data_IF_571996408047
#
_entry.id   IF_571996408047
#
_cell.length_a   1.000
_cell.length_b   1.000
_cell.length_c   1.000
_cell.angle_alpha   90.00
_cell.angle_beta   90.00
_cell.angle_gamma   90.00
#
_symmetry.space_group_name_H-M   'P 1'
#
loop_
_entity.id
_entity.type
_entity.pdbx_description
1 polymer ?
#
# COMPACT_ATOMS: atom_id res chain seq x y z
N UNK A 1 -2.70 -13.23 13.42
CA UNK A 1 -3.18 -14.97 13.18
C UNK A 1 -2.94 -15.21 14.52
N UNK A 2 -4.14 -15.89 14.88
CA UNK A 2 -4.44 -16.65 16.10
C UNK A 2 -4.38 -18.53 15.73
N UNK A 3 -3.35 -18.97 16.52
CA UNK A 3 -3.61 -20.48 16.01
C UNK A 3 -3.61 -21.20 17.38
N UNK A 4 -4.41 -22.01 17.62
CA UNK A 4 -5.01 -23.44 17.98
C UNK A 4 -4.24 -24.04 18.27
N UNK A 5 -3.53 -24.52 19.61
CA UNK A 5 -2.98 -25.76 19.86
C UNK A 5 -3.94 -27.02 20.84
N UNK A 6 -3.67 -28.31 20.89
CA UNK A 6 -4.31 -28.94 21.63
C UNK A 6 -2.95 -28.47 22.78
N UNK A 7 -3.73 -28.77 23.65
CA UNK A 7 -2.91 -28.94 25.77
C UNK A 7 -1.67 -29.43 25.71
N UNK A 8 -1.84 -31.01 24.83
CA UNK A 8 -0.83 -32.10 24.65
C UNK A 8 0.38 -31.88 23.71
N UNK A 9 0.12 -31.23 22.70
CA UNK A 9 0.91 -30.36 21.65
C UNK A 9 1.88 -29.70 22.43
N UNK A 10 0.74 -28.63 23.13
CA UNK A 10 1.62 -27.00 23.87
C UNK A 10 2.42 -27.76 25.27
N UNK A 11 2.28 -29.35 25.59
CA UNK A 11 3.03 -29.31 26.63
C UNK A 11 4.46 -30.23 26.20
N UNK A 12 4.21 -31.30 25.32
CA UNK A 12 5.09 -32.27 25.02
C UNK A 12 5.89 -31.31 23.45
N UNK A 13 5.69 -30.23 22.96
CA UNK A 13 5.80 -29.94 21.63
C UNK A 13 6.01 -30.38 20.63
N UNK A 14 5.03 -29.40 19.60
CA UNK A 14 4.92 -29.88 18.00
C UNK A 14 5.51 -29.16 17.18
N UNK A 15 6.23 -29.75 15.85
CA UNK A 15 5.89 -28.75 14.89
C UNK A 15 4.46 -28.98 13.96
N UNK A 16 4.32 -27.20 13.28
CA UNK A 16 3.16 -27.82 12.40
C UNK A 16 3.48 -26.57 11.31
N UNK A 17 3.17 -26.84 10.19
CA UNK A 17 3.46 -26.47 9.13
C UNK A 17 1.88 -25.40 9.00
N UNK A 18 2.44 -24.09 8.42
CA UNK A 18 1.04 -23.30 8.13
C UNK A 18 1.25 -22.52 6.90
N UNK A 19 -0.13 -22.06 6.17
CA UNK A 19 0.62 -21.11 4.79
C UNK A 19 -0.16 -19.67 5.61
N UNK A 20 0.73 -19.10 5.37
CA UNK A 20 0.95 -17.41 5.51
C UNK A 20 0.51 -16.80 4.04
N UNK A 21 -0.59 -15.71 4.29
CA UNK A 21 -0.53 -15.14 2.83
C UNK A 21 -0.05 -13.50 4.00
N UNK A 22 0.86 -12.80 2.77
CA UNK A 22 1.20 -11.76 3.36
C UNK A 22 1.25 -10.83 2.41
N UNK A 23 0.93 -9.24 1.76
CA UNK A 23 1.63 -8.65 0.73
C UNK A 23 3.18 -8.64 0.47
N UNK A 24 3.92 -8.73 -0.60
CA UNK A 24 4.95 -8.49 -1.12
C UNK A 24 5.23 -7.61 -1.90
N UNK A 25 6.37 -7.32 -2.19
CA UNK A 25 7.09 -6.85 -3.24
C UNK A 25 6.85 -7.53 -4.51
N UNK A 26 5.72 -7.12 -5.60
CA UNK A 26 5.88 -8.22 -6.59
C UNK A 26 7.19 -8.16 -7.54
N UNK A 27 7.95 -9.32 -7.73
CA UNK A 27 9.42 -9.56 -8.62
C UNK A 27 9.20 -8.91 -9.68
N UNK A 28 8.03 -9.32 -10.32
CA UNK A 28 7.95 -8.45 -12.10
C UNK A 28 8.02 -6.82 -12.23
N UNK A 29 7.69 -6.15 -11.38
CA UNK A 29 7.25 -4.80 -11.57
C UNK A 29 8.20 -3.96 -10.71
N UNK A 30 8.42 -4.84 -9.38
CA UNK A 30 9.10 -4.59 -8.43
C UNK A 30 8.70 -3.62 -7.72
N UNK A 31 7.08 -3.59 -7.59
CA UNK A 31 6.56 -3.01 -6.70
C UNK A 31 5.93 -1.41 -7.54
N UNK A 32 6.51 -1.35 -8.76
CA UNK A 32 6.24 -0.09 -9.20
C UNK A 32 4.64 -0.35 -10.10
N UNK A 33 4.03 -1.03 -10.57
CA UNK A 33 2.72 -1.56 -11.40
C UNK A 33 2.93 -1.12 -12.42
N UNK A 34 4.23 -0.95 -13.09
CA UNK A 34 4.03 -0.92 -14.61
C UNK A 34 5.11 -2.06 -15.35
N UNK A 35 4.39 -2.32 -16.50
CA UNK A 35 4.96 -3.36 -16.83
C UNK A 35 6.32 -3.25 -17.58
N UNK A 36 6.83 -4.59 -17.00
CA UNK A 36 8.40 -4.60 -17.68
C UNK A 36 8.88 -3.81 -19.01
N UNK A 37 9.85 -2.79 -18.55
CA UNK A 37 10.31 -2.27 -19.92
C UNK A 37 9.54 -1.15 -20.26
N UNK A 38 8.69 -0.68 -19.91
CA UNK A 38 7.68 0.62 -19.94
C UNK A 38 8.27 2.02 -19.28
N UNK A 39 8.00 2.79 -19.29
CA UNK A 39 8.38 4.60 -18.70
C UNK A 39 7.08 4.65 -17.88
N UNK A 40 7.49 4.81 -16.75
CA UNK A 40 6.23 5.83 -15.57
C UNK A 40 6.93 6.91 -16.23
N UNK A 41 5.46 7.97 -16.35
CA UNK A 41 5.63 9.55 -16.34
C UNK A 41 5.13 10.36 -15.71
N UNK A 42 5.27 11.30 -15.27
CA UNK A 42 4.94 12.59 -14.02
C UNK A 42 3.51 12.84 -14.43
N UNK A 43 2.54 12.53 -13.49
CA UNK A 43 1.08 13.29 -13.85
C UNK A 43 1.44 14.55 -14.09
N UNK A 44 0.86 15.40 -15.58
CA UNK A 44 0.89 16.20 -15.30
C UNK A 44 -0.31 17.56 -14.74
N UNK A 45 -1.20 16.52 -14.18
CA UNK A 45 -2.33 17.20 -13.78
C UNK A 45 -2.18 18.00 -12.09
N UNK A 46 -0.99 16.93 -11.69
CA UNK A 46 -0.85 16.89 -10.29
C UNK A 46 0.71 17.41 -9.87
N UNK A 47 1.49 16.82 -10.83
CA UNK A 47 2.70 16.85 -10.75
C UNK A 47 3.44 15.81 -10.03
N UNK A 48 3.18 14.42 -9.89
CA UNK A 48 3.75 13.57 -9.28
C UNK A 48 3.15 13.69 -7.59
N UNK A 49 2.27 14.54 -6.77
CA UNK A 49 2.17 14.79 -5.67
C UNK A 49 0.57 13.84 -5.53
N UNK A 50 0.30 13.41 -5.82
CA UNK A 50 -0.84 12.58 -5.70
C UNK A 50 -1.95 13.54 -5.09
N UNK A 51 -2.19 14.26 -5.03
CA UNK A 51 -3.59 15.28 -5.40
C UNK A 51 -3.49 16.70 -6.12
N UNK A 52 -4.21 16.95 -6.02
CA UNK A 52 -3.88 18.68 -6.74
C UNK A 52 -4.99 19.70 -5.37
N UNK A 53 -4.24 20.75 -5.30
CA UNK A 53 -4.67 21.80 -4.67
C UNK A 53 -4.95 22.76 -5.49
N UNK A 54 -6.50 23.73 -4.76
CA UNK A 54 -6.90 24.57 -5.93
C UNK A 54 -6.88 25.75 -4.45
N UNK A 55 -6.48 26.63 -4.70
CA UNK A 55 -6.27 27.90 -3.64
C UNK A 55 -7.70 28.70 -4.52
N UNK A 56 -8.47 29.17 -4.01
CA UNK A 56 -9.58 30.15 -4.45
C UNK A 56 -9.63 31.71 -3.32
N UNK A 57 -9.80 32.27 -4.10
CA UNK A 57 -10.05 34.03 -3.31
C UNK A 57 -10.93 34.39 -3.19
N UNK A 58 -11.99 34.43 -2.00
CA UNK A 58 -13.04 34.07 -1.65
C UNK A 58 -12.94 35.80 -0.94
N UNK A 59 -14.41 36.45 -0.95
CA UNK A 59 -14.52 37.75 0.13
C UNK A 59 -14.07 37.34 1.77
N UNK A 60 -13.39 36.01 2.32
CA UNK A 60 -13.36 35.57 3.14
C UNK A 60 -11.89 35.46 3.35
N UNK A 61 -11.20 35.48 2.28
CA UNK A 61 -9.49 35.48 2.54
C UNK A 61 -9.14 34.15 1.37
N UNK A 62 -7.90 33.46 1.83
CA UNK A 62 -7.60 32.69 0.74
C UNK A 62 -8.45 30.94 1.29
N UNK A 63 -9.28 30.09 0.34
CA UNK A 63 -9.43 28.96 0.98
C UNK A 63 -8.26 27.98 -0.07
N UNK A 64 -7.96 27.20 0.49
CA UNK A 64 -6.98 26.04 -0.33
C UNK A 64 -8.00 24.71 0.08
N UNK A 65 -8.27 24.10 -1.08
CA UNK A 65 -8.91 22.86 -1.34
C UNK A 65 -8.00 21.70 -1.51
N UNK A 66 -7.76 20.22 -1.49
CA UNK A 66 -7.52 19.01 -2.05
C UNK A 66 -8.85 18.79 -2.68
N UNK A 67 -8.36 18.52 -3.68
CA UNK A 67 -9.06 17.65 -4.71
C UNK A 67 -8.45 16.55 -5.48
#
# INVERSE_FOLDING_TARGET
YDFSLEFTDAIFGTEKEFDLFHLETCEVCTGTGAKLGSKMRVCSTCGGRGQVMRTEQTPFGLFSQVI
#
